data_IF_926494670908
#
_entry.id   IF_926494670908
#
_cell.length_a   1.000
_cell.length_b   1.000
_cell.length_c   1.000
_cell.angle_alpha   90.00
_cell.angle_beta   90.00
_cell.angle_gamma   90.00
#
_symmetry.space_group_name_H-M   'P 1'
#
loop_
_entity.id
_entity.type
_entity.pdbx_description
1 polymer ?
#
# COMPACT_ATOMS: atom_id res chain seq x y z
N UNK A 1 -2.71 -17.37 4.69
CA UNK A 1 -3.48 -15.98 5.63
C UNK A 1 -2.71 -14.70 4.82
N UNK A 2 -3.77 -14.47 4.12
CA UNK A 2 -2.94 -12.75 3.22
C UNK A 2 -3.70 -11.74 4.13
N UNK A 3 -3.92 -12.35 5.50
CA UNK A 3 -5.14 -11.85 5.63
C UNK A 3 -6.01 -10.10 6.34
N UNK A 4 -4.84 -9.19 5.92
CA UNK A 4 -4.88 -7.96 6.29
C UNK A 4 -4.72 -7.21 4.97
N UNK A 5 -5.21 -7.14 3.95
CA UNK A 5 -5.49 -6.12 3.01
C UNK A 5 -5.03 -4.88 3.71
N UNK A 6 -3.74 -4.19 3.71
CA UNK A 6 -3.06 -3.41 4.69
C UNK A 6 -3.53 -1.76 4.97
N UNK A 7 -4.49 -1.77 5.96
CA UNK A 7 -4.22 -0.30 6.43
C UNK A 7 -3.06 -0.02 7.39
N UNK A 8 -2.27 0.61 6.04
CA UNK A 8 -0.58 1.11 6.18
C UNK A 8 0.23 0.41 5.44
N UNK A 9 1.57 1.10 5.40
CA UNK A 9 2.81 1.03 4.38
C UNK A 9 2.73 -0.39 4.04
N UNK A 10 2.31 -0.79 2.48
CA UNK A 10 2.70 -2.14 2.22
C UNK A 10 3.68 -2.58 1.71
N UNK A 11 4.37 -2.92 2.27
CA UNK A 11 6.08 -3.86 2.05
C UNK A 11 5.48 -5.67 1.07
N UNK A 12 5.41 -5.35 0.40
CA UNK A 12 5.33 -6.60 -0.43
C UNK A 12 6.98 -6.86 -1.22
N UNK A 13 6.89 -8.32 0.06
CA UNK A 13 8.35 -9.13 -0.44
C UNK A 13 8.36 -9.55 -1.78
N UNK A 14 9.61 -9.59 -2.28
CA UNK A 14 10.11 -9.84 -3.66
C UNK A 14 9.72 -10.99 -4.64
N UNK A 15 8.77 -11.15 -5.13
CA UNK A 15 8.28 -12.62 -5.44
C UNK A 15 8.78 -12.50 -6.71
N UNK A 16 9.66 -13.28 -7.59
CA UNK A 16 9.64 -13.32 -8.88
C UNK A 16 8.44 -12.93 -9.45
N UNK A 17 6.61 -13.73 -9.24
CA UNK A 17 6.15 -13.35 -9.47
C UNK A 17 5.28 -11.67 -9.72
N UNK A 18 5.89 -11.01 -8.49
CA UNK A 18 5.96 -9.90 -8.85
C UNK A 18 6.35 -9.51 -9.35
N UNK A 19 7.92 -9.33 -9.81
CA UNK A 19 8.05 -8.67 -10.61
C UNK A 19 8.26 -9.36 -12.14
N UNK A 20 7.62 -9.85 -12.63
CA UNK A 20 7.35 -10.19 -14.04
C UNK A 20 5.89 -9.46 -13.96
N UNK A 21 4.96 -9.33 -13.32
CA UNK A 21 3.67 -8.62 -13.32
C UNK A 21 4.26 -7.24 -13.11
N UNK A 22 4.89 -6.67 -12.61
CA UNK A 22 5.52 -5.16 -11.99
C UNK A 22 5.63 -4.67 -13.60
N UNK A 23 6.97 -5.66 -14.13
CA UNK A 23 7.45 -5.53 -15.81
C UNK A 23 6.65 -5.45 -17.02
N UNK A 24 5.41 -6.33 -17.01
CA UNK A 24 4.45 -6.16 -17.52
C UNK A 24 3.69 -4.88 -17.44
N UNK A 25 2.88 -4.46 -16.39
CA UNK A 25 2.51 -3.06 -15.64
C UNK A 25 2.98 -2.24 -16.43
N UNK A 26 4.47 -2.11 -16.34
CA UNK A 26 5.70 -1.36 -17.02
C UNK A 26 5.42 -1.01 -18.78
N UNK A 27 5.56 -2.09 -19.19
CA UNK A 27 5.61 -2.49 -20.67
C UNK A 27 3.91 -1.93 -21.43
N UNK A 28 2.78 -2.31 -20.31
CA UNK A 28 1.85 -1.54 -21.01
C UNK A 28 1.63 -0.21 -20.58
N UNK A 29 2.14 0.87 -19.47
CA UNK A 29 2.00 1.80 -19.87
C UNK A 29 2.87 2.47 -20.24
N UNK A 30 4.02 1.99 -20.81
CA UNK A 30 5.21 2.80 -21.52
C UNK A 30 6.41 3.49 -20.37
N UNK A 31 5.96 2.66 -18.98
CA UNK A 31 6.96 3.21 -17.89
C UNK A 31 8.39 2.44 -17.76
N UNK A 32 9.17 3.23 -17.48
CA UNK A 32 10.83 2.87 -17.17
C UNK A 32 10.94 2.76 -15.61
N UNK A 33 11.92 1.53 -15.40
CA UNK A 33 12.20 0.82 -13.73
C UNK A 33 13.40 2.47 -13.93
N UNK A 34 14.11 3.02 -14.54
CA UNK A 34 15.06 3.89 -14.44
C UNK A 34 14.62 5.59 -14.29
N UNK A 35 13.43 5.55 -14.96
CA UNK A 35 12.69 7.17 -15.48
C UNK A 35 11.58 6.68 -14.80
N UNK A 36 10.96 5.81 -13.16
CA UNK A 36 9.55 5.91 -13.55
C UNK A 36 8.47 7.16 -13.32
N UNK A 37 7.68 6.82 -14.01
CA UNK A 37 6.21 7.95 -13.67
C UNK A 37 5.06 7.04 -13.59
N UNK A 38 5.03 6.21 -13.48
CA UNK A 38 3.76 5.72 -12.62
C UNK A 38 4.51 4.58 -11.49
N UNK A 39 5.28 3.83 -11.60
CA UNK A 39 5.70 2.73 -10.48
C UNK A 39 6.96 2.75 -9.77
N UNK A 40 7.55 3.37 -8.79
CA UNK A 40 8.86 3.91 -8.64
C UNK A 40 9.25 2.19 -7.90
N UNK A 41 10.21 1.25 -8.21
CA UNK A 41 11.21 0.70 -7.13
C UNK A 41 11.67 1.34 -5.89
N UNK A 42 11.32 0.41 -4.75
CA UNK A 42 12.37 0.98 -3.67
C UNK A 42 12.99 -0.20 -3.15
N UNK A 43 14.26 0.38 -2.82
CA UNK A 43 14.99 -0.70 -2.26
C UNK A 43 14.59 -1.01 -1.03
N UNK A 44 14.67 -2.86 -0.72
CA UNK A 44 14.36 -3.31 0.17
C UNK A 44 13.08 -3.13 0.72
N UNK A 45 12.08 -2.15 0.15
CA UNK A 45 10.80 -2.41 0.08
C UNK A 45 9.54 -2.26 -0.66
N UNK A 46 10.35 -2.43 -1.55
CA UNK A 46 8.93 -3.30 -2.99
C UNK A 46 8.66 -1.84 -4.15
N UNK A 47 7.86 -1.69 -4.07
CA UNK A 47 7.17 -0.88 -5.50
C UNK A 47 6.21 -0.24 -5.16
N UNK A 48 6.22 1.04 -5.12
CA UNK A 48 5.65 2.31 -5.20
C UNK A 48 4.72 3.03 -5.93
N UNK A 49 3.78 3.37 -6.29
CA UNK A 49 2.74 3.77 -7.16
C UNK A 49 2.48 5.40 -6.59
N UNK A 50 3.29 6.70 -7.78
CA UNK A 50 3.77 7.52 -7.57
C UNK A 50 2.83 8.32 -8.45
N UNK A 51 2.04 8.26 -9.48
CA UNK A 51 1.36 8.96 -10.35
C UNK A 51 -0.06 9.23 -9.13
N UNK A 52 -0.49 10.76 -9.84
CA UNK A 52 -2.10 11.41 -9.18
C UNK A 52 -3.15 10.51 -8.82
N UNK A 53 -3.37 10.29 -7.94
CA UNK A 53 -4.15 9.08 -7.57
C UNK A 53 -5.91 10.08 -7.19
N UNK A 54 -6.90 9.71 -7.82
CA UNK A 54 -8.21 10.69 -7.82
C UNK A 54 -8.87 9.41 -6.97
N UNK A 55 -9.91 9.77 -5.71
CA UNK A 55 -11.01 9.32 -4.95
C UNK A 55 -12.02 9.26 -5.38
N UNK A 56 -13.03 8.45 -6.45
CA UNK A 56 -13.45 8.59 -7.07
C UNK A 56 -14.95 7.88 -5.72
N UNK A 57 -15.82 8.70 -5.25
CA UNK A 57 -16.99 8.33 -4.79
C UNK A 57 -16.13 7.85 -3.28
N UNK A 58 -16.31 9.46 -2.22
CA UNK A 58 -16.14 9.11 -1.04
C UNK A 58 -17.62 8.59 -0.52
N UNK A 59 -17.84 7.66 0.64
CA UNK A 59 -19.03 6.96 1.19
C UNK A 59 -17.89 7.65 2.48
N UNK A 60 -18.52 8.05 3.30
CA UNK A 60 -17.82 8.43 4.63
C UNK A 60 -17.37 7.34 5.06
N UNK A 61 -15.48 7.40 5.14
CA UNK A 61 -15.03 6.09 5.63
C UNK A 61 -15.52 6.81 7.26
N UNK A 62 -16.48 6.15 8.16
CA UNK A 62 -16.36 6.33 10.01
C UNK A 62 -14.71 5.73 10.29
N UNK A 63 -13.56 6.29 10.14
CA UNK A 63 -12.62 5.84 10.87
C UNK A 63 -12.98 6.15 12.20
N UNK A 64 -13.44 4.86 12.70
CA UNK A 64 -13.44 4.31 13.95
C UNK A 64 -12.55 4.64 14.56
N UNK A 65 -12.44 5.76 15.86
CA UNK A 65 -11.57 6.34 16.61
C UNK A 65 -10.92 4.84 17.49
N UNK A 66 -9.63 4.76 17.38
CA UNK A 66 -8.85 3.21 18.29
C UNK A 66 -9.72 3.74 19.59
N UNK A 67 -10.60 3.06 20.51
CA UNK A 67 -10.99 3.35 21.84
C UNK A 67 -9.67 3.73 22.33
N UNK A 68 -9.90 4.88 23.14
CA UNK A 68 -8.49 5.31 24.11
C UNK A 68 -9.30 4.38 25.48
N UNK A 69 -8.30 3.04 25.78
CA UNK A 69 -8.92 2.39 26.85
C UNK A 69 -8.04 3.51 28.31
N UNK A 70 -8.63 3.96 28.36
CA UNK A 70 -8.09 4.12 30.11
C UNK A 70 -8.62 3.51 31.09
N UNK A 71 -7.73 2.34 31.52
CA UNK A 71 -8.25 1.48 32.20
C UNK A 71 -7.08 2.05 33.35
N UNK A 72 -7.56 3.13 34.43
CA UNK A 72 -6.88 3.40 35.65
C UNK A 72 -8.20 3.34 36.65
N UNK A 73 -8.46 2.23 37.39
CA UNK A 73 -9.11 2.86 38.70
C UNK A 73 -9.65 1.01 38.94
N UNK A 74 -8.71 0.36 39.52
CA UNK A 74 -9.59 -0.26 41.16
C UNK A 74 -10.35 -1.46 40.91
N UNK A 75 -9.25 -2.70 40.96
CA UNK A 75 -10.20 -4.30 41.57
C UNK A 75 -10.14 -4.04 42.51
N UNK A 76 -12.10 -4.06 43.11
CA UNK A 76 -11.98 -4.20 44.58
C UNK A 76 -13.13 -5.78 44.00
#
# INVERSE_FOLDING_TARGET
MQAAVWQGETFVDFDPGLNFCTAQIRSAFGDSAETPRYIRTVPKKGYQFIAPVRVIGALPVVIATPHLRSVGGTWC
#
